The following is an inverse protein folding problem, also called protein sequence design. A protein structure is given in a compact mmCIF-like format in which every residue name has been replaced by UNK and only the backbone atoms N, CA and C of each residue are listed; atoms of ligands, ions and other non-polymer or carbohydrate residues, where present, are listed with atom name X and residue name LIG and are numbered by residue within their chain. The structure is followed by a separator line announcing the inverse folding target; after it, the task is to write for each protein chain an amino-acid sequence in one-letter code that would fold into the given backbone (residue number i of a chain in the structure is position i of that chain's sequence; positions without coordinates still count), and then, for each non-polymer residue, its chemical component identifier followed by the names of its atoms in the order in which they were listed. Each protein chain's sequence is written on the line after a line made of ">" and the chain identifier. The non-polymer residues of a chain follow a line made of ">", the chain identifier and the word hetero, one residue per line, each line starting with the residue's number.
data_IF_328758307092
#
_entry.id   IF_328758307092
#
_cell.length_a   1.000
_cell.length_b   1.000
_cell.length_c   1.000
_cell.angle_alpha   90.00
_cell.angle_beta   90.00
_cell.angle_gamma   90.00
#
_symmetry.space_group_name_H-M   'P 1'
#
loop_
_entity.id
_entity.type
_entity.pdbx_description
1 polymer ?
#
# COMPACT_ATOMS: atom_id res chain seq x y z
N UNK A 1 11.00 -10.98 4.15
CA UNK A 1 10.72 -9.61 4.16
C UNK A 1 9.31 -9.46 5.12
N UNK A 2 9.02 -8.81 6.07
CA UNK A 2 7.91 -9.27 7.22
C UNK A 2 6.74 -8.41 6.24
N UNK A 3 5.73 -8.85 6.49
CA UNK A 3 4.41 -8.40 5.41
C UNK A 3 3.34 -7.66 6.28
N UNK A 4 3.35 -6.39 5.99
CA UNK A 4 2.23 -5.22 6.46
C UNK A 4 0.84 -4.63 5.73
N UNK A 5 -0.10 -4.71 6.48
CA UNK A 5 -1.65 -4.42 5.96
C UNK A 5 -1.44 -2.56 6.55
N UNK A 6 -1.58 -2.26 5.60
CA UNK A 6 -1.78 -0.35 5.92
C UNK A 6 -3.20 -0.11 5.50
N UNK A 7 -3.96 0.27 6.43
CA UNK A 7 -4.96 1.03 6.55
C UNK A 7 -4.89 2.57 6.01
N UNK A 8 -5.51 3.17 5.08
CA UNK A 8 -5.82 4.63 4.50
C UNK A 8 -6.91 4.90 4.55
N UNK A 9 -7.24 6.45 4.56
CA UNK A 9 -8.66 7.19 4.49
C UNK A 9 -8.14 8.10 3.60
N UNK A 10 -8.66 8.17 2.44
CA UNK A 10 -8.81 9.35 1.91
C UNK A 10 -9.86 10.42 1.57
N UNK A 11 -10.63 11.40 2.36
CA UNK A 11 -11.63 11.86 2.58
C UNK A 11 -12.37 12.33 1.07
N UNK A 12 -11.36 13.11 0.11
CA UNK A 12 -11.76 13.00 -0.66
C UNK A 12 -12.24 12.35 -2.13
N UNK A 13 -11.85 10.79 -1.58
CA UNK A 13 -11.99 9.27 -2.48
C UNK A 13 -10.07 9.63 -2.93
N UNK A 14 -10.00 8.60 -3.17
CA UNK A 14 -9.10 7.70 -4.29
C UNK A 14 -9.06 7.91 -5.81
N UNK A 15 -8.25 8.54 -6.48
CA UNK A 15 -8.76 8.31 -7.80
C UNK A 15 -7.56 8.21 -8.68
N UNK A 16 -7.67 6.78 -9.13
CA UNK A 16 -6.30 6.28 -10.00
C UNK A 16 -6.67 5.74 -10.96
N UNK A 17 -7.06 6.30 -12.17
CA UNK A 17 -7.35 6.03 -13.62
C UNK A 17 -6.83 4.14 -14.43
N UNK A 18 -7.39 3.60 -14.95
CA UNK A 18 -6.93 2.41 -15.44
C UNK A 18 -6.72 3.06 -16.79
N UNK A 19 -5.35 3.80 -17.11
CA UNK A 19 -4.78 4.17 -18.20
C UNK A 19 -3.05 4.14 -17.64
N UNK A 20 -2.39 4.82 -18.52
CA UNK A 20 -1.22 4.98 -19.05
C UNK A 20 -0.40 6.31 -17.59
N UNK A 21 -1.64 6.95 -17.26
CA UNK A 21 -1.54 8.25 -16.76
C UNK A 21 -1.39 7.55 -15.38
N UNK A 22 -2.39 6.46 -14.80
CA UNK A 22 -2.62 5.52 -13.72
C UNK A 22 -1.15 4.98 -13.16
N UNK A 23 -1.06 4.41 -14.31
CA UNK A 23 0.41 3.12 -14.77
C UNK A 23 1.58 4.09 -13.71
N UNK A 24 1.86 5.10 -14.61
CA UNK A 24 3.30 6.22 -14.47
C UNK A 24 2.94 6.84 -12.95
N UNK A 25 2.01 7.12 -11.96
CA UNK A 25 1.37 7.77 -10.74
C UNK A 25 1.86 6.27 -10.13
N UNK A 26 1.33 4.81 -9.82
CA UNK A 26 1.96 3.66 -9.62
C UNK A 26 3.49 3.56 -9.80
N UNK A 27 4.25 3.76 -11.22
CA UNK A 27 5.20 3.32 -10.51
C UNK A 27 6.34 4.22 -9.95
N UNK A 28 5.61 5.50 -10.02
CA UNK A 28 6.19 6.82 -9.08
C UNK A 28 6.19 6.52 -7.46
N UNK A 29 5.28 6.06 -7.04
CA UNK A 29 4.84 5.35 -5.43
C UNK A 29 5.54 4.04 -5.40
N UNK A 30 5.64 3.27 -6.57
CA UNK A 30 6.61 2.17 -6.38
C UNK A 30 8.25 2.46 -6.10
N UNK A 31 8.71 3.52 -7.34
CA UNK A 31 9.96 3.91 -7.00
C UNK A 31 10.59 4.34 -5.61
N UNK A 32 9.61 5.53 -4.92
CA UNK A 32 9.80 5.94 -3.98
C UNK A 32 10.10 5.19 -2.22
N UNK A 33 9.02 4.01 -2.68
CA UNK A 33 9.06 2.74 -2.00
C UNK A 33 10.46 1.97 -1.67
N UNK A 34 10.35 1.60 -3.23
CA UNK A 34 11.61 0.66 -3.01
C UNK A 34 13.30 2.08 -2.17
N UNK A 35 13.43 3.01 -2.14
CA UNK A 35 14.28 3.89 -1.66
C UNK A 35 14.58 3.51 -0.35
N UNK A 36 13.26 3.12 0.47
CA UNK A 36 13.42 2.67 1.61
C UNK A 36 13.17 1.50 2.18
N UNK A 37 13.61 0.49 0.93
CA UNK A 37 13.29 -1.17 0.96
C UNK A 37 11.62 -1.42 0.91
N UNK A 38 11.11 -0.89 0.72
CA UNK A 38 9.41 -1.06 0.85
C UNK A 38 9.05 -1.35 -0.51
N UNK A 39 8.57 -2.95 -0.46
CA UNK A 39 7.42 -3.31 -1.91
C UNK A 39 6.20 -2.91 -1.69
N UNK A 40 5.44 -2.46 -2.45
CA UNK A 40 3.85 -2.40 -3.00
C UNK A 40 3.64 -3.40 -3.55
N UNK A 41 2.84 -4.46 -2.56
CA UNK A 41 2.27 -5.95 -3.52
C UNK A 41 1.00 -5.52 -4.35
N UNK A 42 -0.02 -5.10 -3.55
CA UNK A 42 -1.16 -4.82 -3.98
C UNK A 42 -1.91 -4.10 -3.34
N UNK A 43 -3.37 -3.49 -3.26
CA UNK A 43 -4.46 -2.80 -2.58
C UNK A 43 -5.75 -3.29 -3.20
N UNK A 44 -6.36 -3.31 -1.53
CA UNK A 44 -7.76 -3.28 -2.36
C UNK A 44 -8.27 -1.70 -1.74
N UNK A 45 -9.32 -1.49 -2.69
CA UNK A 45 -9.94 0.10 -2.62
C UNK A 45 -11.69 0.21 -2.15
N UNK A 46 -12.39 0.61 -1.47
CA UNK A 46 -13.19 0.00 -1.08
C UNK A 46 -14.35 0.77 -2.23
N UNK A 47 -15.84 0.87 -2.43
CA UNK A 47 -16.38 1.47 -3.52
C UNK A 47 -16.88 2.36 -3.66
N UNK A 48 -16.51 3.38 -2.28
CA UNK A 48 -16.74 4.92 -2.42
C UNK A 48 -15.23 5.31 -2.31
N UNK A 49 -14.47 4.51 -2.44
CA UNK A 49 -12.95 5.06 -2.59
C UNK A 49 -12.06 5.61 -1.96
N UNK A 50 -12.89 5.90 -0.55
CA UNK A 50 -12.31 6.40 0.73
C UNK A 50 -11.79 5.90 1.44
N UNK A 51 -11.62 4.25 1.36
CA UNK A 51 -10.48 3.88 2.45
C UNK A 51 -9.63 2.20 1.33
N UNK A 52 -8.42 2.74 1.63
CA UNK A 52 -7.35 1.26 0.77
C UNK A 52 -6.80 0.78 2.11
N UNK A 53 -6.62 -0.75 1.60
CA UNK A 53 -6.16 -1.80 2.39
C UNK A 53 -4.83 -1.97 1.80
N UNK A 54 -3.63 -1.85 1.90
CA UNK A 54 -2.32 -2.13 1.31
C UNK A 54 -1.49 -3.10 1.62
N UNK A 55 -1.55 -4.01 0.74
CA UNK A 55 -0.21 -4.73 1.49
C UNK A 55 1.37 -4.48 1.15
N UNK A 56 1.77 -4.06 1.77
CA UNK A 56 3.57 -3.88 1.47
C UNK A 56 4.31 -4.90 2.46
N UNK A 57 5.44 -5.65 1.60
CA UNK A 57 6.61 -5.72 2.36
C UNK A 57 7.50 -4.95 2.79
N UNK A 58 8.36 -4.84 4.00
CA UNK A 58 9.40 -4.22 4.30
C UNK A 58 9.69 -4.33 5.62
N UNK A 59 11.02 -3.74 5.46
CA UNK A 59 11.95 -3.93 6.82
C UNK A 59 11.72 -4.19 8.72
N UNK A 60 10.90 -2.76 8.68
CA UNK A 60 9.91 -1.91 9.82
C UNK A 60 8.56 -1.46 9.51
N UNK A 61 7.83 -1.24 10.73
CA UNK A 61 7.04 -0.51 10.39
C UNK A 61 7.51 0.97 9.76
N UNK A 62 8.20 1.42 10.69
CA UNK A 62 9.18 2.84 10.49
C UNK A 62 9.08 3.08 9.24
N UNK A 63 10.31 1.84 8.13
CA UNK A 63 9.94 2.07 6.78
C UNK A 63 8.50 2.32 6.04
N UNK A 64 7.88 1.92 6.23
CA UNK A 64 6.06 2.18 5.70
C UNK A 64 5.61 3.35 6.01
N UNK A 65 6.15 3.90 7.45
CA UNK A 65 5.81 4.86 7.25
C UNK A 65 6.53 5.99 6.61
N UNK A 66 8.01 5.68 6.95
CA UNK A 66 8.51 6.91 5.62
C UNK A 66 8.30 6.52 4.19
N UNK A 67 8.13 5.45 3.42
CA UNK A 67 7.55 5.34 2.14
C UNK A 67 6.31 6.37 2.11
N UNK A 68 5.27 6.30 3.21
CA UNK A 68 4.24 6.98 2.98
C UNK A 68 4.23 8.51 2.75
N UNK A 69 5.43 8.93 4.26
CA UNK A 69 5.89 10.60 4.00
C UNK A 69 6.50 10.51 2.76
N UNK A 70 7.14 9.86 2.14
CA UNK A 70 8.07 10.52 0.41
C UNK A 70 6.86 10.49 -0.35
N UNK A 71 5.92 9.34 -0.34
CA UNK A 71 4.58 9.43 -1.53
C UNK A 71 3.36 10.67 -0.74
N UNK A 72 3.49 11.26 0.06
CA UNK A 72 2.59 12.39 0.49
C UNK A 72 1.36 11.42 0.75
N UNK A 73 1.23 9.90 1.11
CA UNK A 73 0.35 9.10 1.52
C UNK A 73 -0.39 8.77 2.79
N UNK A 74 -1.22 9.10 3.53
CA UNK A 74 -2.03 8.96 4.59
C UNK A 74 -1.76 7.65 5.01
N UNK A 75 -1.38 7.82 6.68
CA UNK A 75 -1.51 6.29 6.93
C UNK A 75 -2.53 6.30 8.43
N UNK A 76 -3.45 5.63 9.03
CA UNK A 76 -4.42 5.41 10.07
C UNK A 76 -3.83 4.25 10.62
N UNK A 77 -3.06 2.88 9.87
CA UNK A 77 -2.95 1.88 10.76
C UNK A 77 -1.58 1.33 9.81
N UNK A 78 -0.81 0.41 10.52
CA UNK A 78 0.26 -0.25 9.90
C UNK A 78 0.18 -1.57 11.12
N UNK A 79 -0.01 -2.72 10.80
CA UNK A 79 -0.53 -3.89 10.86
C UNK A 79 0.54 -5.13 10.13
N UNK A 80 1.42 -5.58 11.48
CA UNK A 80 2.06 -6.92 11.01
C UNK A 80 1.11 -8.17 10.64
N UNK A 81 1.15 -8.76 9.10
CA UNK A 81 0.60 -9.86 9.21
C UNK A 81 1.39 -11.00 8.34
N UNK A 82 0.77 -12.29 8.48
CA UNK A 82 0.78 -13.48 7.75
C UNK A 82 -0.54 -13.73 7.02
N UNK A 83 -0.30 -13.85 5.66
CA UNK A 83 -0.98 -14.83 4.92
C UNK A 83 -1.77 -15.99 5.18
N UNK A 84 -3.13 -15.86 5.56
CA UNK A 84 -3.83 -17.07 5.83
C UNK A 84 -4.60 -17.34 4.82
N UNK A 85 -4.52 -18.16 3.25
CA UNK A 85 -5.43 -18.49 2.89
C UNK A 85 -5.54 -20.13 2.49
N UNK A 86 -7.44 -20.37 2.95
CA UNK A 86 -7.25 -21.81 3.34
C UNK A 86 -7.39 -22.72 2.02
N UNK A 87 -7.00 -22.00 0.56
CA UNK A 87 -7.45 -22.74 0.05
C UNK A 87 -5.46 -23.58 -0.55
N UNK A 88 -4.74 -22.93 -0.24
CA UNK A 88 -3.60 -23.65 -0.21
C UNK A 88 -2.49 -24.61 0.76
N UNK A 89 -3.92 -24.83 1.32
CA UNK A 89 -3.49 -26.05 2.07
C UNK A 89 -4.09 -27.44 1.51
N UNK A 90 -4.59 -27.54 -0.07
CA UNK A 90 -4.66 -28.12 -1.14
C UNK A 90 -3.85 -29.57 -1.74
#
# INVERSE_FOLDING_TARGET
>A
MPRYLIERTFPDGLAIPMNAEGAATCQTVVGKNMDVGVTWVHSYVTEDHKKTFCVYDGPSPEAIRQAAERNGLPVDRISLVSVLDPYFYR
#
